data_IF_047371181925
#
_entry.id   IF_047371181925
#
_cell.length_a   1.000
_cell.length_b   1.000
_cell.length_c   1.000
_cell.angle_alpha   90.00
_cell.angle_beta   90.00
_cell.angle_gamma   90.00
#
_symmetry.space_group_name_H-M   'P 1'
#
loop_
_entity.id
_entity.type
_entity.pdbx_description
1 polymer ?
#
# COMPACT_ATOMS: atom_id res chain seq x y z
N UNK A 1 43.26 74.89 20.51
CA UNK A 1 42.98 75.42 21.98
C UNK A 1 44.09 74.57 22.70
N UNK A 2 45.11 75.10 23.58
CA UNK A 2 46.18 74.12 24.38
C UNK A 2 45.24 74.39 25.55
N UNK A 3 45.36 73.47 25.89
CA UNK A 3 45.01 72.58 27.45
C UNK A 3 46.24 73.08 28.40
N UNK A 4 45.96 74.26 28.63
CA UNK A 4 47.21 74.56 30.39
C UNK A 4 46.30 73.61 31.43
N UNK A 5 47.13 72.06 31.31
CA UNK A 5 46.91 71.88 32.81
C UNK A 5 47.92 72.13 33.83
N UNK A 6 47.26 72.20 34.87
CA UNK A 6 48.07 72.55 35.68
C UNK A 6 48.52 71.74 36.81
N UNK A 7 50.13 72.03 36.42
CA UNK A 7 50.55 70.75 37.30
C UNK A 7 50.61 70.39 38.93
N UNK A 8 50.31 71.44 39.85
CA UNK A 8 49.58 71.31 40.90
C UNK A 8 48.06 70.74 41.29
N UNK A 9 47.16 71.06 40.47
CA UNK A 9 46.20 70.18 40.09
C UNK A 9 46.43 68.75 40.08
N UNK A 10 47.41 68.20 39.23
CA UNK A 10 47.65 67.08 38.76
C UNK A 10 48.09 66.55 39.92
N UNK A 11 49.04 67.02 41.01
CA UNK A 11 50.03 66.48 41.91
C UNK A 11 48.97 66.15 43.00
N UNK A 12 47.65 67.53 43.36
CA UNK A 12 46.88 66.79 44.47
C UNK A 12 46.01 65.80 43.81
N UNK A 13 45.74 65.85 43.02
CA UNK A 13 44.75 64.69 42.52
C UNK A 13 45.34 63.31 42.32
N UNK A 14 46.64 63.14 42.02
CA UNK A 14 47.48 61.96 42.62
C UNK A 14 47.63 61.59 43.65
N UNK A 15 47.70 62.73 45.03
CA UNK A 15 48.24 62.14 46.35
C UNK A 15 46.82 61.82 46.47
N UNK A 16 45.93 62.31 46.37
CA UNK A 16 44.36 62.01 46.59
C UNK A 16 44.29 60.33 46.17
N UNK A 17 44.40 60.04 44.82
CA UNK A 17 44.11 58.86 44.55
C UNK A 17 44.84 57.94 45.22
N UNK A 18 46.77 58.52 45.53
CA UNK A 18 47.18 57.30 46.15
C UNK A 18 46.69 57.18 47.43
N UNK A 19 46.25 58.01 48.32
CA UNK A 19 45.84 57.74 49.65
C UNK A 19 44.49 57.22 49.93
N UNK A 20 43.53 57.27 49.03
CA UNK A 20 42.67 56.38 49.09
C UNK A 20 42.96 54.71 48.29
N UNK A 21 43.72 54.54 47.63
CA UNK A 21 43.96 53.49 47.66
C UNK A 21 44.83 52.78 48.15
N UNK A 22 46.12 53.04 48.76
CA UNK A 22 46.44 53.08 49.99
C UNK A 22 45.74 52.51 51.47
N UNK A 23 44.60 53.24 51.89
CA UNK A 23 43.88 52.97 52.81
C UNK A 23 42.81 52.23 52.34
N UNK A 24 42.07 51.90 50.91
CA UNK A 24 41.22 50.95 50.76
C UNK A 24 42.80 49.55 50.89
N UNK A 25 43.51 49.31 50.11
CA UNK A 25 44.41 48.62 49.99
C UNK A 25 44.63 47.72 51.63
N UNK A 26 44.73 48.86 52.88
CA UNK A 26 45.26 48.07 54.33
C UNK A 26 44.00 47.79 54.69
N UNK A 27 42.90 48.24 54.53
CA UNK A 27 41.60 47.49 54.72
C UNK A 27 40.87 46.28 54.43
N UNK A 28 41.75 45.96 53.23
CA UNK A 28 41.26 44.66 52.87
C UNK A 28 42.74 43.55 53.13
N UNK A 29 43.36 43.99 53.87
CA UNK A 29 44.53 43.21 54.63
C UNK A 29 44.49 43.34 56.13
N UNK A 30 43.52 43.29 56.79
CA UNK A 30 42.94 43.77 57.92
C UNK A 30 44.14 44.82 58.81
N UNK A 31 45.18 45.30 58.14
CA UNK A 31 45.96 46.34 59.09
C UNK A 31 45.16 47.63 59.48
N UNK A 32 45.42 47.72 60.80
CA UNK A 32 45.19 49.24 61.99
C UNK A 32 45.88 50.06 61.46
N UNK A 33 45.18 51.25 60.56
CA UNK A 33 45.78 52.33 60.21
C UNK A 33 46.07 53.26 60.99
N UNK A 34 47.14 53.75 61.50
CA UNK A 34 47.70 54.52 62.38
C UNK A 34 46.65 55.98 62.18
N UNK A 35 46.26 56.69 63.22
CA UNK A 35 46.26 58.00 62.59
C UNK A 35 46.77 58.96 62.01
N UNK A 36 47.87 58.75 62.00
CA UNK A 36 49.04 58.93 61.23
C UNK A 36 49.52 59.09 60.10
N UNK A 37 48.92 57.68 59.54
CA UNK A 37 49.41 57.24 58.52
C UNK A 37 48.77 58.28 57.07
N UNK A 38 47.67 58.82 57.03
CA UNK A 38 47.42 59.95 56.38
C UNK A 38 48.36 60.95 56.30
N UNK A 39 48.75 61.70 57.18
CA UNK A 39 49.57 62.70 57.48
C UNK A 39 51.17 62.49 56.64
N UNK A 40 51.32 61.57 56.80
CA UNK A 40 52.73 61.24 56.15
C UNK A 40 52.56 61.20 54.29
N UNK A 41 51.16 60.49 53.67
CA UNK A 41 51.10 60.81 52.82
C UNK A 41 50.83 62.18 51.99
N UNK A 42 50.05 63.37 52.95
CA UNK A 42 50.23 64.68 52.30
C UNK A 42 51.67 65.31 52.58
N UNK A 43 52.52 65.17 53.71
CA UNK A 43 54.33 65.91 53.07
C UNK A 43 55.21 64.91 52.28
N UNK A 44 54.54 63.63 51.84
CA UNK A 44 55.46 63.02 51.01
C UNK A 44 55.74 63.84 49.49
N UNK A 45 57.03 63.87 49.46
CA UNK A 45 57.23 64.03 47.75
C UNK A 45 56.75 64.06 46.78
N UNK A 46 56.52 64.51 45.66
CA UNK A 46 55.73 64.09 44.20
C UNK A 46 56.67 63.21 43.37
N UNK A 47 57.99 62.65 43.88
CA UNK A 47 58.80 61.91 43.55
C UNK A 47 58.91 60.52 44.03
N UNK A 48 58.69 60.47 45.59
CA UNK A 48 58.55 59.82 46.72
C UNK A 48 56.62 58.87 46.04
N UNK A 49 56.05 59.76 46.31
CA UNK A 49 54.61 59.34 45.98
C UNK A 49 54.54 58.59 44.82
N UNK A 50 55.36 58.61 43.76
CA UNK A 50 55.45 58.30 42.31
C UNK A 50 55.37 56.88 42.53
N UNK A 51 57.04 57.07 42.95
CA UNK A 51 57.62 55.29 43.28
C UNK A 51 56.76 55.15 43.72
N UNK A 52 56.09 55.13 45.40
CA UNK A 52 55.41 54.13 45.85
C UNK A 52 54.20 53.74 45.43
N UNK A 53 53.22 55.13 44.58
CA UNK A 53 52.23 54.40 43.82
C UNK A 53 52.27 53.54 42.27
N UNK A 54 53.71 53.63 42.25
CA UNK A 54 54.15 52.32 40.97
C UNK A 54 54.49 51.36 41.83
N UNK A 55 54.81 51.37 42.99
CA UNK A 55 55.12 50.14 43.59
C UNK A 55 53.95 49.16 44.06
N UNK A 56 53.15 50.46 44.40
CA UNK A 56 51.82 49.37 44.87
C UNK A 56 50.96 49.00 43.83
N UNK A 57 50.72 49.71 42.31
CA UNK A 57 50.20 48.82 41.43
C UNK A 57 50.48 47.93 40.56
N UNK A 58 52.18 47.83 40.49
CA UNK A 58 53.12 46.82 40.17
C UNK A 58 52.43 45.42 41.57
N UNK A 59 52.40 45.66 43.01
CA UNK A 59 52.19 44.57 43.74
C UNK A 59 50.73 44.12 43.55
N UNK A 60 49.91 45.20 43.36
CA UNK A 60 48.14 44.90 43.19
C UNK A 60 48.52 44.03 41.52
N UNK A 61 49.15 44.09 40.91
CA UNK A 61 48.77 43.44 39.50
C UNK A 61 49.77 41.88 39.79
N UNK A 62 50.58 41.88 40.93
CA UNK A 62 50.89 40.76 40.88
C UNK A 62 50.26 40.23 41.59
N UNK A 63 49.38 40.62 42.72
CA UNK A 63 48.67 39.99 43.19
C UNK A 63 47.36 39.69 42.70
N UNK A 64 46.64 40.34 41.82
CA UNK A 64 45.54 40.02 40.93
C UNK A 64 45.96 38.63 40.05
N UNK A 65 47.36 38.57 39.74
CA UNK A 65 47.91 37.36 38.76
C UNK A 65 48.45 35.90 39.43
N UNK A 66 48.64 36.44 40.99
CA UNK A 66 49.09 35.47 41.84
C UNK A 66 47.43 34.82 41.94
N UNK A 67 46.44 35.70 42.33
CA UNK A 67 45.30 34.93 42.85
C UNK A 67 44.31 34.30 41.53
N UNK A 68 44.40 35.15 40.51
CA UNK A 68 44.15 34.34 39.33
C UNK A 68 44.83 32.69 39.00
N UNK A 69 45.91 32.62 39.54
CA UNK A 69 46.65 31.40 39.35
C UNK A 69 46.62 30.89 40.41
N UNK A 70 45.58 30.97 42.12
CA UNK A 70 45.47 30.48 43.30
C UNK A 70 44.86 29.25 42.58
N UNK A 71 45.46 28.41 43.20
CA UNK A 71 44.68 27.02 43.54
C UNK A 71 43.19 27.14 43.76
N UNK A 72 42.62 28.08 44.46
CA UNK A 72 41.57 28.26 45.20
C UNK A 72 40.59 29.12 43.34
N UNK A 73 40.98 29.81 42.89
CA UNK A 73 40.67 29.79 41.53
C UNK A 73 40.38 28.98 40.74
N UNK A 74 41.21 28.05 40.56
CA UNK A 74 41.42 26.99 39.44
C UNK A 74 40.30 25.41 40.15
N UNK A 75 40.02 25.72 41.53
CA UNK A 75 39.66 24.88 42.15
C UNK A 75 38.08 25.25 41.67
N UNK A 76 37.69 26.59 42.29
CA UNK A 76 36.28 27.00 41.72
C UNK A 76 36.05 26.79 40.15
N UNK A 77 36.88 27.20 39.18
CA UNK A 77 36.35 27.17 37.75
C UNK A 77 35.93 25.18 37.47
N UNK A 78 37.00 24.42 38.25
CA UNK A 78 36.77 22.72 38.17
C UNK A 78 35.29 22.58 38.94
N UNK A 79 35.21 23.09 39.92
CA UNK A 79 33.62 23.30 40.26
C UNK A 79 32.93 23.34 39.50
N UNK A 80 33.07 24.36 38.53
CA UNK A 80 32.11 24.69 37.78
C UNK A 80 31.61 23.91 36.72
N UNK A 81 33.02 23.24 36.04
CA UNK A 81 32.91 22.30 34.86
C UNK A 81 32.23 21.35 35.65
N UNK A 82 32.56 20.77 36.67
CA UNK A 82 31.74 19.36 37.16
C UNK A 82 30.70 19.76 37.41
N UNK A 83 29.97 20.92 37.96
CA UNK A 83 28.65 21.18 38.09
C UNK A 83 27.73 20.64 36.69
N UNK A 84 28.40 21.35 35.87
CA UNK A 84 28.21 21.52 34.31
C UNK A 84 27.76 20.31 33.64
N UNK A 85 29.00 19.26 33.79
CA UNK A 85 28.85 18.11 33.35
C UNK A 85 27.75 17.14 34.47
N UNK A 86 27.64 17.38 35.52
CA UNK A 86 27.11 16.37 36.57
C UNK A 86 25.20 16.95 35.44
N UNK A 87 24.92 18.18 35.54
CA UNK A 87 23.64 18.27 34.92
C UNK A 87 23.54 17.58 33.67
N UNK A 88 24.69 17.59 32.67
CA UNK A 88 24.51 16.81 31.71
C UNK A 88 24.09 15.44 31.31
N UNK A 89 25.05 15.22 32.22
CA UNK A 89 24.55 13.39 32.49
C UNK A 89 23.19 13.03 33.10
N UNK A 90 22.95 13.92 33.89
CA UNK A 90 21.64 14.33 35.05
C UNK A 90 20.18 14.21 33.58
N UNK A 91 20.64 15.06 32.65
CA UNK A 91 19.74 15.24 31.74
C UNK A 91 19.70 14.53 30.86
N UNK A 92 20.68 13.76 30.84
CA UNK A 92 20.91 12.41 29.70
C UNK A 92 20.14 11.13 30.27
N UNK A 93 20.74 10.91 31.76
CA UNK A 93 19.60 9.98 32.41
C UNK A 93 18.37 9.87 32.64
N UNK A 94 17.84 11.64 32.53
CA UNK A 94 16.28 11.40 32.81
C UNK A 94 15.66 11.02 31.08
N UNK A 95 16.57 11.31 30.32
CA UNK A 95 16.26 11.27 28.94
C UNK A 95 16.08 9.52 28.27
N UNK A 96 16.78 8.81 28.87
CA UNK A 96 16.73 7.53 28.68
C UNK A 96 15.87 6.98 29.61
N UNK A 97 15.75 7.47 30.67
CA UNK A 97 14.14 6.91 31.42
C UNK A 97 13.00 6.91 30.34
N UNK A 98 12.63 8.30 29.62
CA UNK A 98 11.78 8.67 29.27
C UNK A 98 11.62 7.56 27.79
N UNK A 99 12.94 7.11 26.94
CA UNK A 99 12.65 6.65 26.27
C UNK A 99 12.19 5.08 26.45
N UNK A 100 13.21 4.37 27.67
CA UNK A 100 12.55 3.48 27.80
C UNK A 100 11.18 3.15 28.33
N UNK A 101 10.84 4.32 29.12
CA UNK A 101 9.03 4.25 29.26
C UNK A 101 8.05 4.09 28.32
N UNK A 102 8.89 5.03 27.28
CA UNK A 102 7.71 4.97 25.69
C UNK A 102 8.23 3.64 25.46
N UNK A 103 9.38 3.36 25.23
CA UNK A 103 9.62 1.53 24.45
C UNK A 103 8.89 0.78 25.37
N UNK A 104 8.73 0.69 26.28
CA UNK A 104 7.76 -0.18 27.35
C UNK A 104 6.41 0.21 26.71
N UNK A 105 5.70 1.74 26.74
CA UNK A 105 4.47 1.45 26.37
C UNK A 105 4.04 1.26 25.23
N UNK A 106 4.70 0.81 23.92
CA UNK A 106 5.05 0.26 22.96
C UNK A 106 5.00 -1.02 22.90
N UNK A 107 5.83 -1.41 23.79
CA UNK A 107 5.90 -3.20 23.64
C UNK A 107 4.57 -3.66 24.48
N UNK A 108 3.99 -3.21 25.29
CA UNK A 108 2.44 -3.65 26.13
C UNK A 108 1.66 -3.12 24.86
N UNK A 109 1.68 -2.24 23.88
CA UNK A 109 0.51 -1.95 22.69
C UNK A 109 0.46 -3.10 22.01
N UNK A 110 2.07 -3.82 21.62
CA UNK A 110 2.06 -4.98 20.27
C UNK A 110 1.54 -6.06 20.97
N UNK A 111 2.16 -6.47 22.16
CA UNK A 111 1.72 -7.29 22.81
C UNK A 111 -0.32 -7.48 22.90
N UNK A 112 -0.34 -6.84 23.18
CA UNK A 112 -2.25 -6.47 23.67
C UNK A 112 -2.64 -6.82 21.75
N UNK A 113 -2.02 -6.09 20.97
CA UNK A 113 -2.53 -6.28 19.37
C UNK A 113 -2.21 -7.92 18.98
N UNK A 114 -1.22 -8.22 19.50
CA UNK A 114 -0.66 -9.96 18.89
C UNK A 114 -1.84 -10.93 19.96
N UNK A 115 -2.36 -10.32 21.27
CA UNK A 115 -2.92 -11.47 21.76
C UNK A 115 -4.92 -11.07 21.50
N UNK A 116 -5.20 -9.97 20.39
CA UNK A 116 -6.22 -9.70 20.10
C UNK A 116 -6.06 -11.01 18.57
N UNK A 117 -5.15 -10.33 18.02
CA UNK A 117 -4.71 -11.29 15.84
C UNK A 117 -4.77 -12.69 16.92
N UNK A 118 -4.28 -13.32 17.89
CA UNK A 118 -4.64 -15.14 18.12
C UNK A 118 -5.64 -15.54 18.49
N UNK A 119 -6.73 -14.52 19.65
CA UNK A 119 -8.17 -14.52 19.77
C UNK A 119 -8.59 -14.72 18.28
N UNK A 120 -8.39 -13.95 17.76
CA UNK A 120 -9.45 -13.57 16.47
C UNK A 120 -9.11 -15.11 15.27
N UNK A 121 -7.37 -15.43 15.30
CA UNK A 121 -7.14 -16.57 14.59
C UNK A 121 -7.92 -17.89 15.14
N UNK A 122 -8.14 -18.01 16.46
CA UNK A 122 -8.40 -19.41 17.30
C UNK A 122 -10.20 -19.21 16.75
N UNK A 123 -10.81 -17.95 16.83
CA UNK A 123 -11.98 -17.67 16.40
C UNK A 123 -12.23 -18.17 14.88
N UNK A 124 -11.43 -18.20 13.93
CA UNK A 124 -11.66 -18.24 12.67
C UNK A 124 -11.39 -19.67 12.18
N UNK A 125 -10.54 -20.15 12.81
CA UNK A 125 -10.39 -21.54 13.29
C UNK A 125 -11.22 -22.80 13.72
N UNK A 126 -11.76 -21.93 14.53
CA UNK A 126 -13.04 -23.01 15.08
C UNK A 126 -14.68 -22.63 14.25
N UNK A 127 -14.11 -21.20 13.33
CA UNK A 127 -15.56 -21.08 12.23
C UNK A 127 -15.67 -21.96 11.17
N UNK A 128 -13.70 -22.22 10.51
CA UNK A 128 -13.51 -22.87 9.57
C UNK A 128 -13.91 -24.66 9.59
N UNK A 129 -13.76 -25.07 10.85
CA UNK A 129 -13.91 -26.50 11.55
C UNK A 129 -15.49 -26.71 11.49
N UNK A 130 -16.05 -26.01 12.00
CA UNK A 130 -17.58 -25.84 11.97
C UNK A 130 -17.75 -25.84 10.66
N UNK A 131 -17.53 -24.91 9.53
CA UNK A 131 -17.92 -25.29 7.72
C UNK A 131 -17.25 -26.42 7.66
N UNK A 132 -16.37 -26.81 7.77
CA UNK A 132 -15.70 -28.22 6.99
C UNK A 132 -17.04 -29.19 7.99
N UNK A 133 -17.00 -29.59 9.04
CA UNK A 133 -18.11 -30.06 9.67
C UNK A 133 -19.43 -30.31 8.77
N UNK A 134 -20.01 -29.48 8.29
CA UNK A 134 -21.01 -28.95 7.96
C UNK A 134 -21.20 -29.00 6.06
N UNK A 135 -20.22 -28.97 6.19
CA UNK A 135 -20.11 -29.52 4.41
C UNK A 135 -19.71 -30.87 4.09
N UNK A 136 -19.11 -31.63 5.00
CA UNK A 136 -19.31 -33.26 5.13
C UNK A 136 -20.57 -33.86 5.73
N UNK A 137 -21.06 -33.26 6.36
CA UNK A 137 -22.60 -33.94 6.43
C UNK A 137 -23.36 -33.42 5.27
N UNK A 138 -22.94 -32.68 4.52
CA UNK A 138 -23.12 -32.31 3.31
C UNK A 138 -23.22 -32.82 1.84
N UNK A 139 -21.77 -33.38 1.91
CA UNK A 139 -21.25 -34.36 1.14
C UNK A 139 -22.18 -36.16 1.21
N UNK A 140 -22.55 -36.19 2.34
CA UNK A 140 -23.35 -37.43 2.17
C UNK A 140 -24.71 -37.79 2.47
N UNK A 141 -25.14 -37.08 1.87
CA UNK A 141 -26.92 -36.45 1.49
C UNK A 141 -27.14 -37.58 0.68
N UNK A 142 -27.03 -38.97 0.23
CA UNK A 142 -27.79 -39.75 -0.59
C UNK A 142 -27.04 -40.01 -1.59
N UNK A 143 -25.94 -39.61 -2.12
CA UNK A 143 -25.40 -40.86 -3.08
C UNK A 143 -26.29 -41.52 -4.11
N UNK A 144 -27.03 -42.54 -3.31
CA UNK A 144 -28.19 -43.11 -3.80
C UNK A 144 -29.28 -42.51 -4.60
N UNK A 145 -29.74 -41.57 -4.75
CA UNK A 145 -31.01 -40.74 -4.92
C UNK A 145 -29.87 -39.43 -6.53
N UNK A 146 -29.05 -39.20 -6.53
CA UNK A 146 -28.16 -38.77 -7.49
C UNK A 146 -27.97 -39.88 -8.36
N UNK A 147 -27.42 -40.82 -7.91
CA UNK A 147 -26.81 -41.94 -8.95
C UNK A 147 -28.08 -42.45 -9.32
N UNK A 148 -29.37 -42.77 -8.66
CA UNK A 148 -30.46 -43.23 -8.81
C UNK A 148 -30.64 -42.05 -10.45
N UNK A 149 -31.17 -40.94 -10.43
CA UNK A 149 -31.56 -40.06 -11.26
C UNK A 149 -30.21 -40.56 -12.18
N UNK A 150 -28.98 -40.03 -12.28
CA UNK A 150 -27.83 -40.03 -13.41
C UNK A 150 -28.12 -41.39 -13.82
N UNK A 151 -28.55 -42.63 -13.24
CA UNK A 151 -28.87 -43.61 -14.24
C UNK A 151 -29.77 -43.75 -15.16
N UNK A 152 -30.87 -43.39 -14.29
CA UNK A 152 -32.17 -43.08 -15.04
C UNK A 152 -31.93 -42.09 -16.58
N UNK A 153 -31.12 -41.22 -16.24
CA UNK A 153 -31.09 -40.21 -17.75
C UNK A 153 -29.95 -41.07 -18.51
N UNK A 154 -28.95 -41.87 -18.06
CA UNK A 154 -28.35 -42.40 -18.83
C UNK A 154 -29.32 -43.77 -19.73
N UNK A 155 -30.15 -44.27 -18.92
CA UNK A 155 -31.11 -45.28 -19.80
C UNK A 155 -31.78 -44.08 -20.61
N UNK A 156 -32.22 -43.23 -20.12
CA UNK A 156 -33.23 -42.37 -21.24
C UNK A 156 -32.72 -42.05 -22.55
N UNK A 157 -31.58 -42.03 -22.14
CA UNK A 157 -30.43 -41.02 -23.73
C UNK A 157 -30.00 -42.35 -24.25
N UNK A 158 -29.67 -43.58 -23.80
CA UNK A 158 -29.96 -44.75 -24.46
C UNK A 158 -30.74 -45.27 -25.11
N UNK A 159 -31.95 -45.53 -24.69
CA UNK A 159 -33.04 -45.70 -25.42
C UNK A 159 -33.43 -44.65 -27.07
N UNK A 160 -33.22 -43.39 -26.51
CA UNK A 160 -33.53 -42.07 -27.28
C UNK A 160 -32.28 -41.99 -28.90
N UNK A 161 -31.61 -42.72 -28.54
CA UNK A 161 -30.63 -43.09 -29.80
C UNK A 161 -30.92 -44.19 -30.13
N UNK A 162 -31.20 -45.48 -29.91
CA UNK A 162 -31.98 -46.68 -30.10
C UNK A 162 -32.67 -46.23 -31.17
N UNK A 163 -33.79 -45.34 -30.64
CA UNK A 163 -35.00 -44.89 -31.29
C UNK A 163 -34.46 -44.23 -32.55
N UNK A 164 -33.95 -43.16 -32.20
CA UNK A 164 -33.17 -42.62 -34.04
C UNK A 164 -32.53 -43.66 -34.54
N UNK A 165 -31.93 -44.44 -34.42
CA UNK A 165 -31.08 -45.42 -35.22
C UNK A 165 -32.24 -45.82 -36.19
N UNK A 166 -33.09 -46.64 -35.40
CA UNK A 166 -34.59 -47.54 -35.74
C UNK A 166 -35.37 -46.03 -37.04
N UNK A 167 -35.34 -45.33 -36.63
CA UNK A 167 -36.00 -44.10 -37.93
C UNK A 167 -35.02 -43.57 -38.68
N UNK A 168 -33.91 -43.70 -38.83
CA UNK A 168 -33.02 -43.56 -39.76
C UNK A 168 -32.70 -44.98 -41.02
N UNK A 169 -32.57 -45.98 -40.40
CA UNK A 169 -32.80 -47.13 -41.23
C UNK A 169 -34.51 -47.22 -41.56
N UNK A 170 -35.61 -46.93 -40.93
CA UNK A 170 -36.91 -46.29 -41.99
C UNK A 170 -36.47 -45.45 -42.83
N UNK A 171 -36.22 -44.30 -42.45
CA UNK A 171 -35.95 -43.29 -43.12
C UNK A 171 -35.24 -43.82 -44.65
N UNK A 172 -33.57 -44.44 -44.61
CA UNK A 172 -32.84 -44.91 -45.83
C UNK A 172 -33.65 -45.57 -46.91
N UNK A 173 -34.75 -46.90 -45.93
CA UNK A 173 -35.98 -47.38 -46.72
C UNK A 173 -36.28 -46.53 -47.78
N UNK A 174 -37.46 -45.30 -46.98
CA UNK A 174 -38.07 -44.63 -48.01
C UNK A 174 -36.87 -43.85 -49.03
N UNK A 175 -36.23 -43.60 -48.36
CA UNK A 175 -35.20 -42.99 -49.47
C UNK A 175 -34.98 -43.90 -50.77
N UNK A 176 -34.56 -45.00 -50.33
CA UNK A 176 -34.76 -46.07 -51.36
C UNK A 176 -35.64 -45.96 -52.74
N UNK A 177 -36.92 -46.14 -51.76
CA UNK A 177 -38.17 -46.20 -52.08
C UNK A 177 -38.55 -45.50 -53.46
N UNK A 178 -38.15 -44.23 -52.78
CA UNK A 178 -38.40 -43.04 -53.34
C UNK A 178 -37.80 -42.58 -54.66
N UNK A 179 -36.02 -43.37 -54.60
CA UNK A 179 -35.37 -43.17 -55.65
C UNK A 179 -36.17 -44.66 -57.12
N UNK A 180 -36.28 -45.15 -56.24
CA UNK A 180 -36.97 -46.97 -57.45
C UNK A 180 -38.29 -46.40 -58.37
N UNK A 181 -39.36 -45.40 -57.24
CA UNK A 181 -40.61 -44.72 -57.81
C UNK A 181 -40.23 -43.66 -58.69
N UNK A 182 -38.97 -42.74 -58.69
CA UNK A 182 -38.62 -41.73 -59.17
C UNK A 182 -38.34 -42.13 -60.96
N UNK A 183 -37.54 -43.40 -60.46
CA UNK A 183 -36.80 -43.96 -62.04
C UNK A 183 -37.92 -44.28 -62.74
N UNK A 184 -39.28 -45.07 -62.13
CA UNK A 184 -40.35 -45.59 -62.75
C UNK A 184 -41.00 -44.56 -63.40
N UNK A 185 -41.17 -43.39 -62.81
CA UNK A 185 -41.84 -42.34 -63.16
C UNK A 185 -41.36 -42.02 -64.50
N UNK A 186 -40.21 -41.48 -64.41
CA UNK A 186 -38.82 -41.01 -65.95
C UNK A 186 -39.21 -41.88 -66.80
N UNK A 187 -39.11 -43.29 -66.76
CA UNK A 187 -39.35 -44.22 -67.59
C UNK A 187 -41.19 -43.94 -68.36
N UNK A 188 -42.13 -44.11 -67.38
CA UNK A 188 -43.55 -44.08 -67.73
C UNK A 188 -43.84 -42.28 -68.80
N UNK A 189 -42.70 -41.60 -68.26
CA UNK A 189 -42.89 -40.36 -69.09
C UNK A 189 -42.50 -40.28 -70.58
N UNK A 190 -41.47 -40.96 -70.37
CA UNK A 190 -40.43 -41.52 -71.62
C UNK A 190 -41.63 -42.37 -72.73
N UNK A 191 -41.97 -43.30 -72.14
CA UNK A 191 -43.16 -43.90 -72.57
C UNK A 191 -44.47 -43.44 -73.58
N UNK A 192 -45.26 -42.40 -72.53
CA UNK A 192 -46.37 -41.10 -72.58
C UNK A 192 -45.36 -40.36 -73.70
N UNK A 193 -44.81 -39.80 -73.46
CA UNK A 193 -43.78 -38.64 -74.89
C UNK A 193 -44.06 -39.79 -76.19
N UNK A 194 -43.65 -40.43 -76.21
CA UNK A 194 -43.32 -41.51 -77.06
C UNK A 194 -44.68 -41.64 -77.75
N UNK A 195 -45.67 -41.82 -77.19
CA UNK A 195 -47.42 -42.50 -77.58
C UNK A 195 -47.42 -40.96 -78.21
N UNK A 196 -47.48 -40.74 -77.32
CA UNK A 196 -47.76 -38.98 -77.73
C UNK A 196 -47.25 -38.55 -79.28
N UNK A 197 -46.02 -38.79 -79.38
CA UNK A 197 -45.14 -38.54 -80.78
C UNK A 197 -46.22 -39.41 -81.53
N UNK A 198 -46.47 -40.51 -81.86
CA UNK A 198 -47.03 -41.32 -82.56
C UNK A 198 -48.43 -40.60 -82.85
N UNK A 199 -49.09 -40.64 -81.91
CA UNK A 199 -50.48 -39.88 -82.02
C UNK A 199 -50.34 -38.45 -83.22
N UNK A 200 -49.27 -37.45 -83.04
CA UNK A 200 -49.28 -36.62 -83.74
C UNK A 200 -49.23 -37.16 -85.33
N UNK A 201 -48.15 -38.42 -85.04
CA UNK A 201 -47.70 -38.73 -86.90
C UNK A 201 -49.60 -39.22 -87.31
N UNK A 202 -49.90 -40.52 -86.77
CA UNK A 202 -51.13 -40.61 -87.14
C UNK A 202 -52.06 -39.89 -87.71
N UNK A 203 -52.63 -38.27 -87.00
CA UNK A 203 -53.28 -37.29 -86.93
C UNK A 203 -52.90 -36.88 -88.23
N UNK A 204 -51.61 -36.71 -88.81
CA UNK A 204 -51.16 -36.33 -90.00
C UNK A 204 -51.08 -37.67 -91.50
N UNK A 205 -51.41 -38.55 -91.21
CA UNK A 205 -51.94 -39.25 -92.20
C UNK A 205 -52.97 -40.00 -92.59
N UNK A 206 -53.87 -39.21 -91.80
CA UNK A 206 -55.23 -39.48 -91.54
C UNK A 206 -56.01 -38.24 -92.19
N UNK A 207 -56.80 -37.75 -93.22
CA UNK A 207 -57.38 -36.52 -93.33
C UNK A 207 -58.73 -36.60 -92.75
N UNK A 208 -59.06 -35.53 -91.67
CA UNK A 208 -60.13 -35.39 -91.19
C UNK A 208 -61.53 -35.63 -92.14
N UNK A 209 -63.01 -36.51 -92.20
CA UNK A 209 -63.97 -36.46 -92.29
C UNK A 209 -64.22 -35.56 -91.52
N UNK A 210 -64.78 -34.48 -92.78
CA UNK A 210 -65.65 -33.76 -91.43
C UNK A 210 -67.34 -34.65 -91.37
N UNK A 211 -67.15 -34.98 -90.11
CA UNK A 211 -68.43 -35.11 -89.40
C UNK A 211 -68.71 -34.15 -87.96
N UNK A 212 -69.88 -33.61 -87.99
CA UNK A 212 -70.89 -32.90 -87.22
C UNK A 212 -70.50 -33.15 -85.97
N UNK A 213 -70.51 -32.18 -85.29
CA UNK A 213 -71.49 -31.87 -83.99
C UNK A 213 -72.02 -32.67 -83.08
N UNK A 214 -71.37 -32.59 -81.92
CA UNK A 214 -71.78 -33.70 -80.96
C UNK A 214 -70.95 -32.72 -79.41
N UNK A 215 -71.81 -31.77 -78.97
CA UNK A 215 -71.45 -30.95 -77.50
C UNK A 215 -71.29 -32.42 -76.50
N UNK A 216 -70.55 -32.21 -75.79
CA UNK A 216 -70.73 -32.43 -74.16
C UNK A 216 -69.20 -31.88 -73.60
N UNK A 217 -69.84 -31.41 -72.82
CA UNK A 217 -68.90 -30.64 -71.47
C UNK A 217 -67.89 -31.10 -70.83
N UNK A 218 -66.54 -31.38 -70.95
CA UNK A 218 -66.18 -31.76 -70.09
C UNK A 218 -65.24 -30.71 -69.02
N UNK A 219 -66.01 -30.36 -68.52
CA UNK A 219 -65.45 -28.78 -67.37
C UNK A 219 -65.57 -29.83 -65.86
N UNK A 220 -64.95 -30.62 -65.72
CA UNK A 220 -65.10 -31.64 -64.08
C UNK A 220 -63.59 -31.95 -63.80
N UNK A 221 -62.83 -31.81 -64.36
CA UNK A 221 -61.48 -32.46 -63.84
C UNK A 221 -60.53 -31.80 -63.09
N UNK A 222 -60.04 -30.55 -63.87
CA UNK A 222 -59.55 -29.01 -63.55
C UNK A 222 -59.69 -28.42 -62.03
N UNK A 223 -60.70 -28.77 -61.94
CA UNK A 223 -60.74 -28.41 -60.10
C UNK A 223 -60.18 -28.81 -58.65
N UNK A 224 -60.29 -30.34 -59.31
CA UNK A 224 -59.67 -31.14 -57.67
C UNK A 224 -57.78 -31.16 -57.87
N UNK A 225 -57.31 -30.64 -59.01
CA UNK A 225 -55.53 -30.64 -58.74
C UNK A 225 -55.35 -28.86 -58.22
N UNK A 226 -55.89 -28.15 -58.28
CA UNK A 226 -55.44 -27.12 -57.82
C UNK A 226 -55.91 -27.05 -56.43
N UNK A 227 -57.08 -27.20 -55.94
CA UNK A 227 -58.25 -27.49 -54.47
C UNK A 227 -56.52 -28.35 -53.71
N UNK A 228 -55.83 -29.44 -53.85
CA UNK A 228 -55.12 -29.96 -53.90
C UNK A 228 -53.37 -29.02 -52.92
N UNK A 229 -53.26 -28.04 -54.26
CA UNK A 229 -52.03 -27.51 -53.71
C UNK A 229 -51.98 -26.30 -52.80
N UNK A 230 -52.99 -25.96 -52.32
CA UNK A 230 -53.46 -25.12 -51.60
C UNK A 230 -53.39 -25.92 -49.78
N UNK A 231 -53.56 -27.03 -49.61
CA UNK A 231 -53.44 -27.76 -48.36
C UNK A 231 -52.05 -27.71 -47.52
N UNK A 232 -50.98 -28.22 -48.64
CA UNK A 232 -49.52 -28.60 -48.11
C UNK A 232 -48.98 -27.19 -47.51
N UNK A 233 -49.43 -26.24 -47.46
CA UNK A 233 -48.28 -25.05 -47.01
C UNK A 233 -48.61 -24.62 -45.87
N UNK A 234 -49.08 -24.75 -44.65
CA UNK A 234 -49.97 -24.44 -43.73
C UNK A 234 -49.08 -25.05 -42.29
N UNK A 235 -48.17 -26.20 -41.64
CA UNK A 235 -47.46 -26.70 -41.18
C UNK A 235 -45.80 -27.18 -41.04
N UNK A 236 -45.08 -25.95 -41.37
CA UNK A 236 -43.71 -25.55 -41.07
C UNK A 236 -43.39 -24.49 -40.79
N UNK A 237 -43.57 -24.22 -39.96
CA UNK A 237 -43.04 -22.54 -39.35
C UNK A 237 -43.31 -22.93 -37.77
N UNK A 238 -42.33 -23.38 -37.17
CA UNK A 238 -42.21 -23.36 -36.17
C UNK A 238 -41.21 -22.38 -35.66
N UNK A 239 -41.83 -21.34 -35.59
CA UNK A 239 -41.63 -20.07 -34.99
C UNK A 239 -40.51 -20.10 -34.19
N UNK A 240 -39.24 -19.90 -34.43
CA UNK A 240 -37.88 -19.35 -33.81
C UNK A 240 -38.38 -17.49 -33.35
N UNK A 241 -39.41 -17.85 -32.75
CA UNK A 241 -39.67 -15.96 -32.01
C UNK A 241 -38.82 -16.18 -31.02
N UNK A 242 -38.09 -14.77 -31.31
CA UNK A 242 -36.90 -14.51 -29.98
C UNK A 242 -37.55 -14.12 -28.72
N UNK A 243 -36.99 -14.74 -27.66
CA UNK A 243 -36.98 -14.27 -26.60
C UNK A 243 -36.00 -12.58 -25.92
N UNK A 244 -36.41 -11.85 -26.69
CA UNK A 244 -35.17 -10.35 -26.44
C UNK A 244 -35.39 -10.31 -24.44
N UNK A 245 -33.72 -9.91 -24.24
CA UNK A 245 -33.66 -9.49 -23.17
C UNK A 245 -34.70 -9.39 -22.05
N UNK A 246 -34.17 -9.95 -21.02
CA UNK A 246 -33.65 -9.02 -19.43
C UNK A 246 -32.14 -8.99 -18.94
N UNK A 247 -31.65 -8.34 -18.83
CA UNK A 247 -31.09 -7.07 -17.79
C UNK A 247 -30.52 -8.13 -17.05
N UNK A 248 -29.24 -8.25 -17.22
CA UNK A 248 -28.48 -8.74 -16.01
C UNK A 248 -26.86 -8.00 -16.72
N UNK A 249 -26.72 -6.93 -16.32
CA UNK A 249 -25.36 -5.99 -16.08
C UNK A 249 -25.13 -6.17 -14.80
N UNK A 250 -24.16 -7.36 -14.68
CA UNK A 250 -24.02 -7.18 -13.19
C UNK A 250 -22.49 -6.86 -13.32
N UNK A 251 -22.27 -5.68 -13.52
CA UNK A 251 -21.42 -5.02 -12.88
C UNK A 251 -20.68 -5.81 -11.39
N UNK A 252 -20.16 -7.00 -11.55
CA UNK A 252 -19.57 -6.74 -10.24
C UNK A 252 -18.59 -5.45 -9.84
N UNK A 253 -18.90 -4.71 -9.09
CA UNK A 253 -17.89 -4.52 -7.61
C UNK A 253 -16.96 -5.21 -7.17
N UNK A 254 -15.40 -4.25 -8.09
CA UNK A 254 -15.72 -2.96 -6.83
C UNK A 254 -14.35 -2.96 -6.17
N UNK A 255 -13.03 -3.75 -7.46
CA UNK A 255 -11.63 -3.29 -6.86
C UNK A 255 -11.35 -1.95 -7.01
N UNK A 256 -11.54 -0.92 -5.97
CA UNK A 256 -11.03 -0.03 -5.71
C UNK A 256 -11.59 0.81 -4.48
N UNK A 257 -11.07 0.56 -3.28
CA UNK A 257 -11.15 1.31 -2.18
C UNK A 257 -10.45 0.68 -0.94
N UNK A 258 -8.62 0.35 -1.26
CA UNK A 258 -7.96 0.52 -0.46
C UNK A 258 -6.69 1.13 -0.36
N UNK A 259 -6.76 2.35 -0.92
CA UNK A 259 -5.64 3.51 -0.91
C UNK A 259 -6.17 5.05 -0.74
N UNK A 260 -6.56 5.59 0.24
CA UNK A 260 -7.18 7.08 0.51
C UNK A 260 -6.50 6.68 1.91
N UNK A 261 -5.21 6.62 2.85
CA UNK A 261 -4.66 6.97 3.91
C UNK A 261 -5.21 8.24 3.92
N UNK A 262 -6.27 8.83 4.14
CA UNK A 262 -6.05 10.19 4.96
C UNK A 262 -4.87 10.64 6.24
N UNK A 263 -3.94 11.67 5.76
CA UNK A 263 -3.30 12.70 5.96
C UNK A 263 -3.82 13.58 6.86
N UNK A 264 -4.74 13.96 7.49
CA UNK A 264 -5.17 14.56 8.46
C UNK A 264 -3.85 15.94 8.53
N UNK A 265 -4.27 17.25 7.90
CA UNK A 265 -3.43 18.05 8.26
C UNK A 265 -4.25 18.66 9.47
N UNK A 266 -3.29 18.41 10.33
CA UNK A 266 -2.82 19.24 11.64
C UNK A 266 -2.73 20.63 11.53
N UNK A 267 -4.14 21.27 11.79
CA UNK A 267 -4.10 22.45 11.44
C UNK A 267 -3.18 23.20 12.88
N UNK A 268 -2.09 23.96 12.74
CA UNK A 268 -0.98 24.30 13.87
C UNK A 268 -1.77 25.88 13.09
N UNK A 269 -2.38 26.48 13.74
CA UNK A 269 -2.39 28.12 14.48
C UNK A 269 -1.60 28.05 15.89
N UNK A 270 -0.52 28.92 15.31
CA UNK A 270 0.15 30.23 16.00
C UNK A 270 1.01 30.74 15.74
N UNK A 271 0.68 31.69 15.26
CA UNK A 271 1.36 33.11 14.75
C UNK A 271 3.01 33.21 16.24
N UNK A 272 3.92 33.16 15.94
CA UNK A 272 5.21 33.78 16.76
C UNK A 272 6.16 34.16 15.53
N UNK A 273 6.07 35.39 15.34
CA UNK A 273 7.71 35.85 14.82
C UNK A 273 8.60 35.79 14.99
N UNK A 274 9.78 35.59 14.26
CA UNK A 274 10.94 35.84 14.43
C UNK A 274 11.70 36.23 13.25
N UNK A 275 12.05 37.57 12.90
CA UNK A 275 12.82 38.14 12.32
C UNK A 275 14.19 37.67 12.60
N UNK A 276 15.16 37.40 11.35
CA UNK A 276 17.04 37.01 11.13
C UNK A 276 16.88 36.25 9.97
N UNK A 277 18.01 36.00 9.42
CA UNK A 277 18.81 37.05 8.82
C UNK A 277 19.94 36.28 7.96
N UNK A 278 19.71 36.75 6.59
CA UNK A 278 20.69 36.01 5.28
C UNK A 278 22.14 36.44 6.30
N UNK A 279 22.98 35.15 6.14
CA UNK A 279 23.91 35.13 5.65
C UNK A 279 25.02 33.67 5.82
N UNK A 280 25.16 33.03 4.46
CA UNK A 280 26.57 31.99 4.16
C UNK A 280 27.09 31.03 5.47
N UNK A 281 26.57 29.96 5.47
CA UNK A 281 27.81 29.24 5.52
C UNK A 281 27.98 27.57 5.23
N UNK A 282 28.96 26.61 4.68
CA UNK A 282 28.87 25.61 4.72
C UNK A 282 28.18 24.61 3.69
N UNK A 283 28.72 24.03 2.75
CA UNK A 283 29.08 22.90 1.74
C UNK A 283 28.68 21.58 2.84
N UNK A 284 27.72 20.91 2.14
CA UNK A 284 27.49 19.37 2.61
C UNK A 284 28.52 18.77 1.94
N UNK A 285 29.11 17.47 2.37
CA UNK A 285 30.19 16.19 1.57
C UNK A 285 29.35 15.41 1.45
N UNK A 286 29.41 15.12 0.22
CA UNK A 286 28.76 13.44 -0.12
C UNK A 286 29.88 12.37 0.19
N UNK A 287 28.72 11.49 0.92
CA UNK A 287 28.82 10.84 1.48
C UNK A 287 28.43 9.29 0.09
N UNK A 288 29.77 9.37 -0.37
CA UNK A 288 29.64 7.95 -1.41
C UNK A 288 30.19 6.83 -0.37
N UNK A 289 29.18 5.36 -0.17
CA UNK A 289 29.76 4.10 -0.65
C UNK A 289 30.69 3.88 0.23
N UNK A 290 30.35 3.24 1.58
CA UNK A 290 31.22 1.80 2.01
C UNK A 290 30.77 1.16 3.08
N UNK A 291 29.62 -0.10 2.66
CA UNK A 291 29.42 -0.98 3.42
C UNK A 291 29.80 -2.28 2.97
N UNK A 292 31.11 -2.46 3.29
CA UNK A 292 31.81 -3.94 3.09
C UNK A 292 31.24 -5.09 3.91
N UNK A 293 30.89 -5.95 2.86
CA UNK A 293 30.40 -7.41 3.32
C UNK A 293 31.02 -7.59 4.50
N UNK A 294 29.85 -7.99 5.83
CA UNK A 294 30.44 -8.38 6.95
C UNK A 294 30.13 -9.97 6.20
N UNK A 295 30.93 -11.00 7.10
CA UNK A 295 31.00 -12.50 6.55
C UNK A 295 29.94 -13.29 7.69
N UNK A 296 29.46 -14.06 6.94
CA UNK A 296 28.54 -14.62 7.38
C UNK A 296 29.24 -15.86 8.31
N UNK A 297 29.10 -15.75 9.98
CA UNK A 297 29.77 -17.06 10.63
C UNK A 297 28.50 -17.73 10.77
N UNK A 298 28.83 -19.14 9.41
CA UNK A 298 28.33 -19.92 9.75
C UNK A 298 28.53 -20.69 11.20
N UNK A 299 27.67 -20.86 12.63
CA UNK A 299 27.41 -21.50 13.72
C UNK A 299 27.22 -22.76 13.23
N UNK A 300 28.17 -23.65 13.07
CA UNK A 300 28.02 -25.20 13.13
C UNK A 300 27.13 -25.89 14.36
N UNK A 301 26.22 -25.84 15.06
CA UNK A 301 25.76 -26.77 16.33
C UNK A 301 26.27 -28.49 15.90
N UNK A 302 28.09 -28.26 16.65
CA UNK A 302 28.19 -29.10 16.99
C UNK A 302 26.87 -30.18 18.16
N UNK A 303 26.39 -31.06 17.80
CA UNK A 303 25.28 -32.08 18.52
C UNK A 303 26.49 -33.36 19.05
N UNK A 304 26.88 -33.07 20.52
CA UNK A 304 27.43 -34.00 21.35
C UNK A 304 26.43 -34.97 21.82
N UNK A 305 26.14 -36.47 21.18
CA UNK A 305 25.70 -37.60 21.58
C UNK A 305 26.10 -37.76 22.81
N UNK A 306 25.67 -37.53 24.21
CA UNK A 306 26.01 -38.72 25.35
C UNK A 306 25.14 -39.69 25.58
N UNK A 307 26.02 -40.75 24.96
CA UNK A 307 25.87 -41.99 25.26
C UNK A 307 25.31 -42.79 26.79
N UNK A 308 25.02 -42.57 27.23
CA UNK A 308 24.74 -43.41 29.40
C UNK A 308 25.30 -44.41 28.59
N UNK A 309 26.03 -44.76 29.56
CA UNK A 309 26.71 -46.20 30.10
C UNK A 309 25.58 -46.86 31.41
N UNK A 310 25.01 -47.95 30.90
CA UNK A 310 24.07 -48.80 31.91
C UNK A 310 25.44 -49.66 32.67
N UNK A 311 25.09 -49.59 34.27
CA UNK A 311 25.77 -50.64 34.58
C UNK A 311 25.03 -51.68 34.56
#
# INVERSE_FOLDING_TARGET
MDIEIDDQDIEKTIKNLYSYAYMTNSNLDDDIILDDDPKDIENSSSSDLQSNFKELIISLLKFKKLNKQSEKAELVQRSDQFETLFQKLENEVRNHYRLENQLKLHFESFQEKIEELEKTESFDLNTIKELEEKCDEKKNPKSSEVDKVRKEMDERLRNSLENAEKKDKALHKIEYENVKLKALLEEKTREYEGIKKELVKIKKITPRKKVVQGMYKIDVVQVDFEASKSRNSLDSSGSLRGYGNRNKKRCSFGESDFERLAFSPIKKDSSATLKNDDSNFLKAPAWRNARKSVDQVVITSGRKSIKKGCK
#
